data_IF_752890248269
#
_entry.id   IF_752890248269
#
_cell.length_a   1.000
_cell.length_b   1.000
_cell.length_c   1.000
_cell.angle_alpha   90.00
_cell.angle_beta   90.00
_cell.angle_gamma   90.00
#
_symmetry.space_group_name_H-M   'P 1'
#
loop_
_entity.id
_entity.type
_entity.pdbx_description
1 polymer ?
#
# COMPACT_ATOMS: atom_id res chain seq x y z
N UNK A 1 6.30 -2.13 -14.97
CA UNK A 1 7.10 -0.66 -15.44
C UNK A 1 8.26 -1.29 -15.14
N UNK A 2 9.26 -2.25 -14.53
CA UNK A 2 11.03 -2.57 -13.85
C UNK A 2 10.98 -2.08 -12.58
N UNK A 3 10.05 -1.51 -11.76
CA UNK A 3 10.30 -0.68 -10.75
C UNK A 3 10.05 -1.87 -9.33
N UNK A 4 9.62 -2.94 -9.52
CA UNK A 4 9.88 -3.77 -8.61
C UNK A 4 10.51 -5.03 -8.81
N UNK A 5 11.76 -5.11 -8.13
CA UNK A 5 12.81 -6.55 -7.93
C UNK A 5 11.99 -7.95 -8.03
N UNK A 6 12.30 -8.69 -8.66
CA UNK A 6 11.94 -10.03 -8.25
C UNK A 6 12.21 -10.54 -7.09
N UNK A 7 13.62 -10.13 -6.26
CA UNK A 7 14.09 -10.72 -5.50
C UNK A 7 13.10 -10.37 -4.10
N UNK A 8 12.26 -8.91 -4.26
CA UNK A 8 11.85 -8.09 -3.10
C UNK A 8 10.15 -8.73 -3.45
N UNK A 9 9.86 -9.47 -4.58
CA UNK A 9 8.70 -10.24 -4.91
C UNK A 9 8.38 -11.63 -3.83
N UNK A 10 9.43 -12.05 -3.46
CA UNK A 10 10.04 -13.36 -2.72
C UNK A 10 9.68 -12.81 -1.42
N UNK A 11 10.65 -12.08 -1.22
CA UNK A 11 10.79 -11.73 0.18
C UNK A 11 9.65 -11.35 0.81
N UNK A 12 8.40 -10.45 -0.14
CA UNK A 12 7.06 -10.14 -0.09
C UNK A 12 5.93 -11.36 0.05
N UNK A 13 6.82 -12.29 -0.67
CA UNK A 13 5.89 -13.72 -0.94
C UNK A 13 5.82 -14.87 0.57
N UNK A 14 7.23 -14.82 1.06
CA UNK A 14 7.71 -15.43 2.40
C UNK A 14 6.81 -15.40 3.54
N UNK A 15 6.62 -14.60 3.72
CA UNK A 15 5.71 -14.20 5.29
C UNK A 15 4.45 -14.77 5.15
N UNK A 16 3.78 -14.73 4.08
CA UNK A 16 2.59 -15.65 3.76
C UNK A 16 2.69 -16.81 3.24
N UNK A 17 3.56 -17.19 2.63
CA UNK A 17 3.38 -19.07 2.77
C UNK A 17 3.73 -19.06 3.86
N UNK A 18 5.01 -18.85 4.82
CA UNK A 18 5.17 -18.95 5.61
C UNK A 18 4.35 -18.97 6.88
N UNK A 19 3.05 -18.61 6.76
CA UNK A 19 1.35 -18.29 7.49
C UNK A 19 1.60 -17.15 8.72
N UNK A 20 2.71 -16.75 8.13
CA UNK A 20 2.96 -15.79 9.40
C UNK A 20 2.15 -14.50 9.21
N UNK A 21 1.67 -14.05 7.91
CA UNK A 21 0.55 -13.19 7.83
C UNK A 21 -0.64 -13.04 6.73
N UNK A 22 -1.28 -12.83 6.48
CA UNK A 22 -2.22 -13.19 5.85
C UNK A 22 -2.47 -12.08 4.10
N UNK A 23 -1.37 -10.98 4.57
CA UNK A 23 -1.57 -10.11 3.66
C UNK A 23 0.05 -9.49 3.87
N UNK A 24 1.11 -9.53 3.15
CA UNK A 24 2.25 -8.97 3.19
C UNK A 24 2.16 -7.83 1.87
N UNK A 25 2.60 -6.45 2.52
CA UNK A 25 2.80 -5.11 1.50
C UNK A 25 4.48 -4.77 1.86
N UNK A 26 4.76 -4.82 0.73
CA UNK A 26 6.35 -4.18 0.45
C UNK A 26 6.60 -2.93 0.29
N UNK A 27 7.01 -2.49 1.49
CA UNK A 27 6.82 -1.23 1.55
C UNK A 27 8.40 -0.40 1.93
N UNK A 28 8.26 0.75 0.53
CA UNK A 28 9.78 1.71 0.34
C UNK A 28 10.21 2.38 1.55
N UNK A 29 8.64 2.95 1.84
CA UNK A 29 9.07 3.67 3.50
C UNK A 29 9.93 3.01 4.70
N UNK A 30 9.48 1.41 4.58
CA UNK A 30 10.84 0.74 5.44
C UNK A 30 12.07 0.31 4.72
N UNK A 31 12.19 0.62 3.55
CA UNK A 31 13.68 0.50 3.40
C UNK A 31 14.34 1.52 3.05
N UNK A 32 14.99 1.61 1.70
CA UNK A 32 16.01 2.62 1.19
C UNK A 32 15.45 3.90 0.77
N UNK A 33 15.43 5.00 1.30
CA UNK A 33 14.46 6.11 0.99
C UNK A 33 15.13 7.10 0.42
N UNK A 34 16.71 7.30 -0.34
CA UNK A 34 17.42 7.60 -0.62
C UNK A 34 17.20 8.13 -2.30
N UNK A 35 16.45 7.39 -2.95
CA UNK A 35 15.68 8.10 -4.58
C UNK A 35 14.35 8.36 -4.47
N UNK A 36 13.90 8.50 -3.18
CA UNK A 36 12.59 8.54 -3.53
C UNK A 36 12.09 10.18 -3.67
N UNK A 37 11.66 10.85 -4.40
CA UNK A 37 10.93 12.08 -4.76
C UNK A 37 10.44 12.55 -3.12
N UNK A 38 10.44 13.96 -2.65
CA UNK A 38 10.15 14.65 -1.46
C UNK A 38 8.25 14.29 -1.65
N UNK A 39 8.03 15.09 -3.03
CA UNK A 39 7.00 15.51 -3.25
C UNK A 39 5.94 13.78 -2.80
N UNK A 40 6.08 12.78 -3.23
CA UNK A 40 6.36 11.51 -3.31
C UNK A 40 5.58 11.24 -1.42
N UNK A 41 6.95 11.11 -0.69
CA UNK A 41 6.84 10.91 0.30
C UNK A 41 6.41 11.77 1.33
N UNK A 42 5.24 13.43 1.07
CA UNK A 42 4.35 13.46 1.20
C UNK A 42 2.64 12.95 1.25
N UNK A 43 2.47 12.73 -0.60
CA UNK A 43 1.73 11.89 -0.83
C UNK A 43 1.35 10.90 -0.06
N UNK A 44 2.52 9.97 0.09
CA UNK A 44 1.83 8.87 0.82
C UNK A 44 2.19 9.04 2.77
N UNK A 45 2.98 9.70 3.16
CA UNK A 45 2.37 10.06 4.76
C UNK A 45 0.96 10.63 4.45
N UNK A 46 0.25 11.31 3.96
CA UNK A 46 -1.43 11.47 4.08
C UNK A 46 -1.88 10.58 4.31
N UNK A 47 -1.78 9.59 3.49
CA UNK A 47 -3.22 8.52 2.29
C UNK A 47 -2.32 7.60 3.88
N UNK A 48 -1.14 7.46 4.33
CA UNK A 48 -0.36 6.30 5.47
C UNK A 48 -1.23 6.38 6.60
N UNK A 49 -0.92 7.83 6.84
CA UNK A 49 -2.16 8.53 8.24
C UNK A 49 -3.47 8.30 8.29
N UNK A 50 -4.15 8.27 7.07
CA UNK A 50 -5.46 8.20 6.60
C UNK A 50 -5.86 6.82 6.94
N UNK A 51 -5.25 6.09 6.00
CA UNK A 51 -5.30 4.64 6.23
C UNK A 51 -5.15 4.14 8.11
N UNK A 52 -3.80 4.41 8.40
CA UNK A 52 -4.06 4.26 9.56
C UNK A 52 -5.17 4.34 10.75
N UNK A 53 -5.64 5.41 10.83
CA UNK A 53 -7.10 6.02 11.31
C UNK A 53 -7.92 4.62 10.80
N UNK A 54 -8.27 3.98 9.78
CA UNK A 54 -9.40 3.55 9.37
C UNK A 54 -8.88 1.89 9.41
N UNK A 55 -7.86 1.75 9.67
CA UNK A 55 -7.35 0.22 9.18
C UNK A 55 -6.74 -0.02 10.62
N UNK A 56 -7.07 0.94 11.55
CA UNK A 56 -6.72 0.62 13.61
C UNK A 56 -5.46 -0.42 13.24
N UNK A 57 -4.39 0.04 12.07
CA UNK A 57 -2.98 -0.46 12.04
C UNK A 57 -2.21 0.32 11.46
N UNK A 58 -1.04 0.90 12.09
CA UNK A 58 -0.19 1.61 11.11
C UNK A 58 0.69 1.02 10.10
N UNK A 59 0.07 1.37 8.70
CA UNK A 59 0.63 0.96 7.65
C UNK A 59 1.37 1.85 7.01
N UNK A 60 2.92 2.06 6.88
CA UNK A 60 3.70 2.98 6.36
C UNK A 60 3.89 3.39 4.80
N UNK A 61 3.49 2.31 3.88
CA UNK A 61 3.56 2.18 2.11
C UNK A 61 2.32 1.94 2.16
N UNK A 62 0.85 2.72 2.38
CA UNK A 62 -0.50 1.88 1.95
C UNK A 62 -0.33 1.86 0.04
N UNK A 63 0.56 2.70 -0.07
CA UNK A 63 -0.01 2.83 -1.68
C UNK A 63 1.42 2.15 -2.68
N UNK A 64 1.83 1.21 -2.01
CA UNK A 64 2.71 0.36 -2.76
C UNK A 64 1.86 -1.17 -3.27
N UNK A 65 2.48 -0.86 -4.57
CA UNK A 65 1.68 -2.04 -5.58
C UNK A 65 1.90 -3.49 -5.09
N UNK A 66 3.28 -3.59 -4.70
CA UNK A 66 3.83 -4.99 -4.20
C UNK A 66 3.39 -5.43 -3.19
N UNK A 67 2.31 -6.10 -3.68
CA UNK A 67 1.95 -7.35 -2.62
C UNK A 67 1.04 -8.63 -2.57
N UNK A 68 1.42 -9.43 -1.63
CA UNK A 68 0.88 -11.11 -1.62
C UNK A 68 -0.14 -11.29 -0.43
N UNK A 69 -0.71 -11.88 -0.94
CA UNK A 69 -2.38 -12.36 0.13
C UNK A 69 -2.47 -13.73 -0.27
N UNK A 70 -2.96 -14.17 0.75
CA UNK A 70 -3.17 -15.78 0.74
C UNK A 70 -4.58 -15.85 0.28
N UNK A 71 -5.35 -17.62 0.13
CA UNK A 71 -6.37 -17.65 -0.68
C UNK A 71 -7.34 -16.49 0.04
N UNK A 72 -7.68 -16.78 1.71
CA UNK A 72 -8.48 -16.63 2.62
C UNK A 72 -8.46 -14.76 2.89
N UNK A 73 -7.43 -14.17 2.59
CA UNK A 73 -7.37 -12.92 2.60
C UNK A 73 -8.15 -12.63 1.74
N UNK A 74 -7.45 -13.01 0.32
CA UNK A 74 -7.99 -12.49 -1.31
C UNK A 74 -9.98 -12.13 -1.16
N UNK A 75 -10.36 -13.67 -0.71
CA UNK A 75 -11.71 -13.77 -1.49
C UNK A 75 -12.72 -13.30 -0.42
N UNK A 76 -12.00 -12.12 0.88
CA UNK A 76 -13.16 -11.52 1.76
C UNK A 76 -12.74 -9.71 1.48
N UNK A 77 -11.84 -9.45 0.43
CA UNK A 77 -11.84 -8.43 -0.03
C UNK A 77 -12.42 -7.76 -1.33
N UNK A 78 -13.58 -6.84 -1.22
CA UNK A 78 -14.50 -6.07 -1.95
C UNK A 78 -13.22 -4.79 -2.05
N UNK A 79 -13.53 -4.93 -3.71
CA UNK A 79 -13.55 -3.75 -4.03
C UNK A 79 -14.77 -2.56 -4.87
N UNK A 80 -15.01 -1.33 -4.32
CA UNK A 80 -15.54 -0.68 -4.95
C UNK A 80 -15.28 0.92 -5.12
N UNK A 81 -14.05 0.86 -4.98
CA UNK A 81 -13.33 2.33 -5.26
C UNK A 81 -12.69 2.48 -6.60
N UNK A 82 -12.25 3.43 -7.36
CA UNK A 82 -12.02 3.66 -8.06
C UNK A 82 -10.48 4.22 -8.42
N UNK A 83 -9.33 3.46 -9.59
CA UNK A 83 -7.91 4.10 -9.36
C UNK A 83 -7.33 4.07 -8.42
N UNK A 84 -6.90 5.29 -8.06
CA UNK A 84 -5.55 4.69 -6.81
C UNK A 84 -6.24 4.78 -5.53
N UNK A 85 -7.58 4.55 -5.26
CA UNK A 85 -8.52 4.46 -3.85
C UNK A 85 -7.84 2.71 -3.48
N UNK A 86 -8.17 2.04 -5.06
CA UNK A 86 -8.39 0.96 -4.81
C UNK A 86 -6.77 0.21 -3.59
N UNK A 87 -6.03 0.85 -3.80
CA UNK A 87 -4.63 0.57 -2.53
C UNK A 87 -4.95 0.27 -1.60
N UNK A 88 -5.77 1.96 -1.03
CA UNK A 88 -6.19 1.90 -0.08
C UNK A 88 -7.46 0.79 0.67
N UNK A 89 -8.59 0.84 -0.13
CA UNK A 89 -9.64 0.17 0.12
C UNK A 89 -9.16 -1.61 0.28
N UNK A 90 -8.37 -1.94 -0.14
CA UNK A 90 -7.61 -3.71 -0.09
C UNK A 90 -7.27 -3.44 1.07
N UNK A 91 -6.64 -2.29 1.73
CA UNK A 91 -6.23 -2.70 3.31
C UNK A 91 -6.59 -2.15 4.30
N UNK A 92 -7.89 -1.75 3.81
CA UNK A 92 -9.06 -1.41 4.68
C UNK A 92 -9.96 -2.48 5.25
N UNK A 93 -10.13 -3.27 4.00
CA UNK A 93 -10.74 -4.19 3.83
C UNK A 93 -10.42 -5.55 4.78
N UNK A 94 -9.22 -5.80 4.48
CA UNK A 94 -8.50 -7.05 5.13
C UNK A 94 -8.26 -6.61 6.42
N UNK A 95 -7.86 -5.29 6.61
CA UNK A 95 -8.28 -4.70 8.05
C UNK A 95 -9.62 -5.04 8.83
N UNK A 96 -10.12 -4.76 8.57
CA UNK A 96 -11.66 -4.61 8.87
C UNK A 96 -11.87 -6.03 9.06
N UNK A 97 -11.39 -7.94 8.20
CA UNK A 97 -11.72 -8.73 8.02
C UNK A 97 -10.44 -8.86 9.27
N UNK A 98 -9.69 -8.90 10.26
CA UNK A 98 -9.03 -8.79 10.82
C UNK A 98 -7.56 -9.74 10.15
N UNK A 99 -7.02 -9.98 9.13
CA UNK A 99 -5.92 -10.37 8.59
C UNK A 99 -5.16 -10.20 9.16
N UNK A 100 -3.77 -10.58 8.90
CA UNK A 100 -2.68 -10.40 10.21
C UNK A 100 -1.88 -9.79 8.70
N UNK A 101 -1.64 -8.50 8.42
CA UNK A 101 -1.00 -7.59 7.60
C UNK A 101 0.18 -7.38 8.45
N UNK A 102 1.70 -7.40 7.41
CA UNK A 102 2.85 -7.05 7.65
C UNK A 102 3.45 -6.26 6.60
N UNK A 103 4.22 -5.59 6.70
CA UNK A 103 5.06 -4.87 6.02
C UNK A 103 6.46 -5.38 6.10
N UNK A 104 6.70 -5.53 4.60
CA UNK A 104 8.44 -6.30 3.84
C UNK A 104 9.37 -4.63 3.57
N UNK A 105 10.25 -4.27 4.05
CA UNK A 105 11.02 -3.53 3.28
C UNK A 105 11.57 -4.08 1.65
N UNK A 106 11.16 -2.94 1.08
CA UNK A 106 11.60 -3.37 -0.65
C UNK A 106 12.30 -2.15 -1.29
N UNK A 107 13.20 -2.35 -2.42
CA UNK A 107 13.48 -1.31 -2.89
C UNK A 107 12.97 -1.08 -3.95
N UNK A 108 12.91 0.48 -4.12
CA UNK A 108 11.85 1.36 -5.88
C UNK A 108 12.81 1.07 -6.82
N UNK A 109 13.31 0.93 -7.95
CA UNK A 109 13.86 1.28 -8.58
C UNK A 109 13.01 2.60 -9.61
N UNK A 110 13.69 3.66 -9.38
CA UNK A 110 13.03 5.45 -9.69
C UNK A 110 14.05 5.24 -11.37
N UNK A 111 13.25 5.54 -12.28
CA UNK A 111 13.48 5.87 -13.46
C UNK A 111 12.97 7.04 -13.99
N UNK A 112 13.66 8.03 -14.72
CA UNK A 112 13.25 9.78 -15.04
C UNK A 112 11.80 9.40 -15.46
N UNK A 113 11.02 8.20 -16.45
CA UNK A 113 9.95 8.20 -16.85
C UNK A 113 8.78 8.10 -15.52
N UNK A 114 9.54 7.54 -14.14
CA UNK A 114 8.77 7.09 -12.86
C UNK A 114 8.38 7.72 -11.96
N UNK A 115 9.92 8.56 -11.76
CA UNK A 115 9.75 9.89 -11.16
C UNK A 115 8.05 10.84 -12.10
N UNK A 116 8.00 10.89 -13.10
CA UNK A 116 6.87 12.04 -13.19
C UNK A 116 5.69 11.26 -13.10
N UNK A 117 5.20 9.88 -12.91
CA UNK A 117 4.02 9.07 -12.95
C UNK A 117 3.97 8.82 -11.08
N UNK A 118 2.59 8.93 -10.83
CA UNK A 118 2.32 8.49 -9.62
C UNK A 118 1.26 9.63 -8.74
N UNK A 119 1.17 9.52 -7.82
CA UNK A 119 0.19 10.67 -6.91
C UNK A 119 0.69 11.72 -6.90
N UNK A 120 0.17 12.64 -7.07
CA UNK A 120 0.44 14.45 -6.75
C UNK A 120 -0.10 14.66 -5.21
N UNK A 121 0.38 15.33 -4.63
CA UNK A 121 -0.03 15.41 -3.01
C UNK A 121 -1.80 15.92 -3.18
N UNK A 122 -1.91 16.27 -3.92
CA UNK A 122 -3.49 17.27 -3.96
C UNK A 122 -4.55 16.05 -4.35
N UNK A 123 -3.99 15.18 -5.44
CA UNK A 123 -4.91 13.51 -5.48
C UNK A 123 -4.46 12.54 -4.87
N UNK A 124 -3.56 12.23 -3.77
CA UNK A 124 -3.27 12.22 -2.77
C UNK A 124 -4.49 12.48 -1.66
N UNK A 125 -4.88 13.85 -0.94
CA UNK A 125 -5.56 14.07 -0.23
C UNK A 125 -7.10 14.27 -1.19
N UNK A 126 -7.20 14.48 -2.02
CA UNK A 126 -8.31 14.14 -2.76
C UNK A 126 -9.42 12.13 -2.74
N UNK A 127 -8.52 11.48 -2.73
CA UNK A 127 -8.31 10.05 -2.46
C UNK A 127 -8.72 10.21 -1.37
N UNK A 128 -8.15 10.38 -0.42
CA UNK A 128 -8.44 10.83 1.29
C UNK A 128 -9.89 11.03 1.75
N UNK A 129 -10.12 12.18 1.27
CA UNK A 129 -11.16 12.27 1.32
C UNK A 129 -12.63 11.66 1.43
N UNK A 130 -12.25 11.19 -0.26
CA UNK A 130 -13.42 9.95 -0.78
C UNK A 130 -13.52 9.23 -0.02
N UNK A 131 -12.66 8.34 0.28
CA UNK A 131 -12.30 7.19 1.29
C UNK A 131 -12.89 7.76 2.67
N UNK A 132 -13.23 9.11 3.20
CA UNK A 132 -13.39 9.24 4.31
C UNK A 132 -15.11 9.16 3.69
N UNK A 133 -15.52 9.90 3.36
CA UNK A 133 -17.23 10.38 2.95
C UNK A 133 -17.67 8.91 2.30
N UNK A 134 -17.33 7.54 1.77
CA UNK A 134 -17.60 6.96 1.05
C UNK A 134 -18.14 5.47 2.25
N UNK A 135 -16.95 5.73 3.41
CA UNK A 135 -17.06 5.06 4.36
C UNK A 135 -17.82 5.91 5.51
N UNK A 136 -18.38 7.01 5.52
CA UNK A 136 -19.74 7.51 6.39
C UNK A 136 -21.17 7.93 5.99
N UNK A 137 -21.08 6.78 4.46
CA UNK A 137 -22.38 6.65 3.85
C UNK A 137 -22.80 4.93 4.62
#
# INVERSE_FOLDING_TARGET
>A
DGQHLVEDALKVMKPVIEGKADFAIGSRLKGDISQMPFVKKIGNFALDFITSIFAKNYIADSQSGLRCLNRQCASKIKITCDRYAVSSEILIEASRHKCKIIEVPIRAIYTEYTKKKGTNVLEGVKIAFNLLLDKLR
#
